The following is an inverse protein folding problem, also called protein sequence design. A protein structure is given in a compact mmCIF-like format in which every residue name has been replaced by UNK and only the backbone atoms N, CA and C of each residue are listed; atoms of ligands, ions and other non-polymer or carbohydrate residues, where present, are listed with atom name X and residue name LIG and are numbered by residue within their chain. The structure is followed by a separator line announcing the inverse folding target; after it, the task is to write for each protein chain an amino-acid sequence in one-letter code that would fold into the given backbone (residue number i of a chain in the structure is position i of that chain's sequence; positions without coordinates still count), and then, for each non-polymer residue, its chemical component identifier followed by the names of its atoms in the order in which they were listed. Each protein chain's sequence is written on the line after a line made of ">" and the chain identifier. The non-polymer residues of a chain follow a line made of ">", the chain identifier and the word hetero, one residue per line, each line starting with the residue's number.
data_IF_461694512867
#
_entry.id   IF_461694512867
#
_cell.length_a   1.000
_cell.length_b   1.000
_cell.length_c   1.000
_cell.angle_alpha   90.00
_cell.angle_beta   90.00
_cell.angle_gamma   90.00
#
_symmetry.space_group_name_H-M   'P 1'
#
loop_
_entity.id
_entity.type
_entity.pdbx_description
1 polymer ?
#
# COMPACT_ATOMS: atom_id res chain seq x y z
N UNK A 1 -6.18 -23.31 -6.30
CA UNK A 1 -5.95 -22.02 -6.95
C UNK A 1 -6.08 -21.38 -6.75
N UNK A 2 -7.28 -20.80 -5.48
CA UNK A 2 -7.61 -19.56 -4.92
C UNK A 2 -6.48 -19.33 -3.97
N UNK A 3 -6.24 -20.47 -3.16
CA UNK A 3 -4.83 -19.66 -2.30
C UNK A 3 -3.51 -18.97 -2.94
N UNK A 4 -3.18 -19.54 -4.27
CA UNK A 4 -1.86 -19.53 -5.07
C UNK A 4 -2.30 -18.18 -5.63
N UNK A 5 -3.18 -18.08 -6.38
CA UNK A 5 -3.92 -16.31 -6.62
C UNK A 5 -3.42 -15.09 -5.43
N UNK A 6 -4.08 -15.91 -4.55
CA UNK A 6 -4.08 -15.07 -3.06
C UNK A 6 -2.68 -14.50 -2.95
N UNK A 7 -1.91 -15.43 -2.70
CA UNK A 7 -0.33 -15.43 -2.34
C UNK A 7 -0.04 -14.60 -3.25
N UNK A 8 -0.13 -14.60 -5.06
CA UNK A 8 0.49 -13.57 -5.63
C UNK A 8 -0.30 -11.94 -5.50
N UNK A 9 -1.42 -12.16 -5.39
CA UNK A 9 -2.06 -10.93 -4.78
C UNK A 9 -1.41 -9.83 -3.60
N UNK A 10 -1.02 -10.72 -2.89
CA UNK A 10 -0.18 -9.92 -1.48
C UNK A 10 0.92 -10.20 -1.76
N UNK A 11 1.82 -10.72 -2.27
CA UNK A 11 3.10 -10.35 -2.81
C UNK A 11 3.62 -9.07 -3.84
N UNK A 12 2.47 -8.87 -4.97
CA UNK A 12 2.01 -7.49 -5.63
C UNK A 12 1.59 -6.53 -4.80
N UNK A 13 1.07 -6.45 -3.87
CA UNK A 13 0.61 -5.49 -2.83
C UNK A 13 1.88 -5.23 -2.10
N UNK A 14 2.47 -6.23 -1.52
CA UNK A 14 3.75 -5.67 -1.03
C UNK A 14 4.76 -4.81 -1.89
N UNK A 15 4.75 -5.44 -2.76
CA UNK A 15 5.93 -4.21 -4.21
C UNK A 15 5.50 -3.40 -4.20
N UNK A 16 4.14 -2.76 -4.38
CA UNK A 16 3.39 -1.73 -3.80
C UNK A 16 3.66 -0.81 -3.38
N UNK A 17 3.52 -1.10 -2.49
CA UNK A 17 3.38 -0.24 -1.25
C UNK A 17 5.03 0.12 -1.15
N UNK A 18 6.23 -1.40 -1.03
CA UNK A 18 7.62 -1.06 -1.31
C UNK A 18 7.85 0.12 -2.34
N UNK A 19 7.55 -0.33 -2.93
CA UNK A 19 7.66 1.07 -4.87
C UNK A 19 6.81 2.36 -4.05
N UNK A 20 5.92 2.82 -3.96
CA UNK A 20 5.31 3.91 -3.43
C UNK A 20 6.38 4.48 -1.94
N UNK A 21 6.91 3.89 -1.19
CA UNK A 21 7.42 4.08 -0.29
C UNK A 21 9.03 4.66 -0.36
N UNK A 22 9.47 3.53 -1.29
CA UNK A 22 11.08 3.89 -2.17
C UNK A 22 10.42 5.48 -3.19
N UNK A 23 9.96 5.52 -3.95
CA UNK A 23 9.65 6.47 -4.54
C UNK A 23 9.74 7.91 -4.14
N UNK A 24 8.96 7.99 -2.86
CA UNK A 24 8.22 9.11 -2.01
C UNK A 24 9.92 9.19 -1.00
N UNK A 25 11.12 8.38 -0.78
CA UNK A 25 11.82 8.77 -0.46
C UNK A 25 12.82 9.88 -1.33
N UNK A 26 13.09 9.24 -2.79
CA UNK A 26 13.39 9.54 -3.83
C UNK A 26 12.89 10.81 -4.37
N UNK A 27 11.96 10.64 -4.41
CA UNK A 27 11.22 12.75 -4.78
C UNK A 27 11.72 13.41 -3.83
N UNK A 28 11.28 13.48 -2.55
CA UNK A 28 11.24 14.29 -1.25
C UNK A 28 12.70 14.61 -0.88
N UNK A 29 13.35 15.00 -0.63
CA UNK A 29 14.47 15.63 -0.13
C UNK A 29 14.34 16.18 0.99
N UNK A 30 13.35 17.03 1.18
CA UNK A 30 13.53 17.39 2.58
C UNK A 30 12.88 16.46 3.83
N UNK A 31 14.08 16.30 4.43
CA UNK A 31 14.16 15.40 5.86
C UNK A 31 12.34 15.33 6.20
N UNK A 32 11.86 16.10 6.95
CA UNK A 32 10.58 16.67 7.95
C UNK A 32 9.38 15.84 6.57
N UNK A 33 9.39 16.65 5.41
CA UNK A 33 8.45 16.22 4.59
C UNK A 33 8.37 14.81 4.26
N UNK A 34 9.42 14.54 3.97
CA UNK A 34 9.53 13.08 3.61
C UNK A 34 8.64 11.82 4.68
N UNK A 35 9.25 12.11 6.33
CA UNK A 35 8.91 11.61 6.80
C UNK A 35 6.88 11.48 7.51
N UNK A 36 6.74 12.92 7.16
CA UNK A 36 5.28 13.01 7.25
C UNK A 36 4.84 12.31 6.23
N UNK A 37 5.16 12.31 5.00
CA UNK A 37 4.63 11.57 4.11
C UNK A 37 4.66 9.91 4.07
N UNK A 38 5.74 9.17 4.37
CA UNK A 38 5.67 7.93 4.75
C UNK A 38 4.97 7.61 6.17
N UNK A 39 4.34 8.83 7.08
CA UNK A 39 3.92 8.21 8.48
C UNK A 39 2.17 8.21 8.04
N UNK A 40 1.97 9.48 7.01
CA UNK A 40 0.73 9.41 6.59
C UNK A 40 -0.27 8.65 5.69
N UNK A 41 0.99 8.00 4.55
CA UNK A 41 0.34 7.07 3.90
C UNK A 41 0.12 5.65 4.62
N UNK A 42 1.30 5.44 5.22
CA UNK A 42 1.05 4.10 6.30
C UNK A 42 -0.04 4.15 7.30
N UNK A 43 -0.60 5.32 7.57
CA UNK A 43 -1.37 5.48 8.80
C UNK A 43 -2.72 4.94 8.02
N UNK A 44 -2.96 5.90 6.72
CA UNK A 44 -3.74 5.96 6.22
C UNK A 44 -4.66 4.21 5.62
N UNK A 45 -3.19 3.68 4.69
CA UNK A 45 -3.50 2.41 4.76
C UNK A 45 -4.24 1.25 5.67
N UNK A 46 -3.10 1.39 7.15
CA UNK A 46 -3.24 0.75 7.89
C UNK A 46 -4.71 0.82 7.93
N UNK A 47 -5.42 1.84 8.67
CA UNK A 47 -6.88 2.03 8.57
C UNK A 47 -7.51 1.58 7.26
N UNK A 48 -7.24 2.00 6.55
CA UNK A 48 -8.07 1.50 5.90
C UNK A 48 -7.81 0.10 5.56
N UNK A 49 -7.11 -0.54 5.73
CA UNK A 49 -7.27 -2.18 6.32
C UNK A 49 -7.08 -2.72 6.74
N UNK A 50 -7.72 -2.20 8.47
CA UNK A 50 -8.44 -2.71 9.71
C UNK A 50 -9.85 -2.30 9.34
N UNK A 51 -10.02 -1.06 8.20
CA UNK A 51 -11.93 -0.98 8.18
C UNK A 51 -12.38 -1.97 6.98
N UNK A 52 -11.65 -2.58 6.10
CA UNK A 52 -11.70 -3.50 5.09
C UNK A 52 -11.91 -4.83 5.61
N UNK A 53 -10.89 -5.20 6.37
CA UNK A 53 -10.70 -6.86 7.19
C UNK A 53 -11.78 -6.46 8.55
N UNK A 54 -12.07 -5.85 9.18
CA UNK A 54 -12.45 -5.48 10.55
C UNK A 54 -13.96 -5.07 10.67
N UNK A 55 -14.21 -4.49 9.71
CA UNK A 55 -15.79 -4.09 9.69
C UNK A 55 -16.23 -4.44 8.85
N UNK A 56 -15.89 -5.01 7.31
CA UNK A 56 -16.33 -5.35 6.24
C UNK A 56 -16.76 -6.77 6.34
N UNK A 57 -15.19 -7.35 6.81
CA UNK A 57 -15.35 -8.55 6.72
C UNK A 57 -15.37 -9.52 7.59
N UNK A 58 -16.52 -10.41 7.83
CA UNK A 58 -17.12 -11.37 8.54
C UNK A 58 -15.70 -12.23 9.49
N UNK A 59 -15.88 -12.74 10.35
CA UNK A 59 -15.15 -13.38 11.00
C UNK A 59 -14.33 -15.08 10.53
N UNK A 60 -15.02 -15.69 9.57
CA UNK A 60 -15.28 -16.83 9.80
C UNK A 60 -14.16 -17.07 8.53
N UNK A 61 -13.14 -16.32 7.58
CA UNK A 61 -12.65 -16.72 7.00
C UNK A 61 -10.86 -16.35 7.10
N UNK A 62 -10.72 -17.26 7.43
CA UNK A 62 -8.86 -17.28 7.89
C UNK A 62 -8.08 -16.88 6.60
N UNK A 63 -8.50 -15.74 5.46
CA UNK A 63 -7.96 -14.84 5.14
C UNK A 63 -7.83 -13.98 5.10
N UNK A 64 -7.92 -13.36 6.50
CA UNK A 64 -7.93 -11.92 7.19
C UNK A 64 -6.48 -11.29 7.12
N UNK A 65 -5.54 -11.60 7.11
CA UNK A 65 -4.36 -10.81 7.19
C UNK A 65 -3.83 -10.71 5.35
N UNK A 66 -4.28 -11.92 4.33
CA UNK A 66 -3.77 -11.86 3.51
C UNK A 66 -5.05 -10.19 2.55
N UNK A 67 -6.62 -10.00 3.10
CA UNK A 67 -7.08 -9.32 2.71
C UNK A 67 -6.52 -7.93 2.94
N UNK A 68 -5.71 -7.57 4.75
CA UNK A 68 -5.44 -6.66 4.77
C UNK A 68 -4.11 -6.49 4.34
N UNK A 69 -3.21 -7.28 3.98
CA UNK A 69 -2.56 -6.49 3.33
C UNK A 69 -2.62 -6.20 1.91
N UNK A 70 -3.38 -7.08 0.91
CA UNK A 70 -4.10 -6.60 -0.25
C UNK A 70 -4.54 -5.41 0.08
N UNK A 71 -5.52 -4.71 0.93
CA UNK A 71 -6.30 -3.51 1.31
C UNK A 71 -4.71 -2.50 1.33
N UNK A 72 -4.10 -2.97 2.32
CA UNK A 72 -2.68 -1.74 2.13
C UNK A 72 -2.62 -1.51 1.27
N UNK A 73 -1.68 -2.25 0.40
CA UNK A 73 -1.21 -2.74 -1.32
C UNK A 73 -1.99 -1.46 -2.29
N UNK A 74 -3.65 -1.76 -2.23
CA UNK A 74 -4.50 -1.20 -3.03
C UNK A 74 -4.39 0.35 -2.61
N UNK A 75 -4.44 0.87 -1.26
CA UNK A 75 -4.13 2.05 -0.31
C UNK A 75 -3.33 2.58 -1.19
N UNK A 76 -1.77 2.13 -1.26
CA UNK A 76 -0.55 2.27 -1.64
C UNK A 76 -0.53 2.88 -3.45
N UNK A 77 -1.69 2.18 -4.24
CA UNK A 77 -1.52 2.32 -5.73
C UNK A 77 -1.59 3.62 -6.07
N UNK A 78 -2.68 4.52 -5.55
CA UNK A 78 -2.73 5.81 -5.69
C UNK A 78 -2.04 6.84 -6.15
N UNK A 79 -1.18 6.66 -4.92
CA UNK A 79 0.75 7.51 -4.87
C UNK A 79 1.98 6.78 -5.42
N UNK A 80 1.62 5.94 -5.56
CA UNK A 80 2.53 5.03 -6.42
C UNK A 80 2.38 6.01 -8.00
N UNK A 81 1.19 5.68 -8.40
CA UNK A 81 1.05 6.02 -9.46
C UNK A 81 1.03 7.28 -9.86
N UNK A 82 0.99 8.28 -8.85
CA UNK A 82 1.41 9.52 -8.73
C UNK A 82 2.46 9.95 -9.08
N UNK A 83 3.29 9.03 -8.22
CA UNK A 83 5.16 9.38 -8.23
C UNK A 83 5.28 8.84 -9.52
N UNK A 84 4.78 7.53 -9.39
CA UNK A 84 5.68 7.38 -11.35
C UNK A 84 5.49 8.29 -12.00
N UNK A 85 4.18 8.93 -12.47
CA UNK A 85 3.89 9.98 -13.54
C UNK A 85 4.95 10.92 -13.08
N UNK A 86 5.47 11.46 -12.20
CA UNK A 86 6.13 12.58 -11.57
C UNK A 86 7.29 12.17 -11.83
N UNK A 87 7.64 11.34 -11.85
CA UNK A 87 9.14 10.31 -12.18
C UNK A 87 9.45 11.05 -13.87
N UNK A 88 8.47 10.29 -14.51
CA UNK A 88 8.31 10.45 -16.38
C UNK A 88 8.22 11.84 -16.75
N UNK A 89 7.78 12.69 -15.75
CA UNK A 89 8.25 14.10 -16.12
C UNK A 89 8.91 14.86 -15.63
N UNK A 90 10.35 14.11 -14.96
CA UNK A 90 11.42 15.19 -15.37
C UNK A 90 12.38 14.40 -15.42
N UNK A 91 12.13 13.68 -16.40
CA UNK A 91 12.80 13.15 -17.57
C UNK A 91 12.87 13.33 -18.84
#
# INVERSE_FOLDING_TARGET
>A
MRLVFTLVLTVVAIAVVAYAHWQLARQVTASPRRWLGHGLLALVAVAFGWAVTGVYMGAEEGGGAAAFLTAIGVAHLPPAIVLFLKQQQAR
#
